data_IF_239499081071
#
_entry.id   IF_239499081071
#
_cell.length_a   1.000
_cell.length_b   1.000
_cell.length_c   1.000
_cell.angle_alpha   90.00
_cell.angle_beta   90.00
_cell.angle_gamma   90.00
#
_symmetry.space_group_name_H-M   'P 1'
#
loop_
_entity.id
_entity.type
_entity.pdbx_description
1 polymer ?
#
# COMPACT_ATOMS: atom_id res chain seq x y z
N UNK A 1 -1.48 -14.88 6.18
CA UNK A 1 -0.74 -13.35 5.31
C UNK A 1 -1.71 -12.67 5.77
N UNK A 2 -1.75 -11.96 6.32
CA UNK A 2 -2.94 -10.34 6.73
C UNK A 2 -3.08 -9.88 5.42
N UNK A 3 -4.53 -9.54 4.93
CA UNK A 3 -4.68 -9.04 3.63
C UNK A 3 -5.42 -7.34 4.38
N UNK A 4 -5.62 -6.52 3.24
CA UNK A 4 -6.35 -5.48 3.21
C UNK A 4 -6.55 -5.34 2.13
N UNK A 5 -7.88 -4.14 2.07
CA UNK A 5 -8.16 -3.46 0.70
C UNK A 5 -7.63 -1.95 1.20
N UNK A 6 -6.81 -1.23 -0.32
CA UNK A 6 -6.90 0.26 -0.33
C UNK A 6 -8.21 1.18 -0.35
N UNK A 7 -7.88 2.02 0.76
CA UNK A 7 -9.13 2.82 1.23
C UNK A 7 -8.83 4.46 0.75
N UNK A 8 -7.86 4.74 -0.48
CA UNK A 8 -7.74 5.95 -0.86
C UNK A 8 -8.49 6.08 -2.74
N UNK A 9 -8.48 6.87 -2.57
CA UNK A 9 -9.35 7.48 -4.05
C UNK A 9 -8.13 8.15 -4.84
N UNK A 10 -8.38 7.97 -6.40
CA UNK A 10 -6.87 8.73 -7.17
C UNK A 10 -6.52 9.92 -6.60
N UNK A 11 -7.63 10.72 -6.48
CA UNK A 11 -7.38 12.68 -5.85
C UNK A 11 -6.56 12.84 -4.72
N UNK A 12 -7.10 11.81 -3.64
CA UNK A 12 -6.47 11.72 -2.56
C UNK A 12 -4.82 12.61 -2.27
N UNK A 13 -4.33 13.27 -1.56
CA UNK A 13 -3.03 13.22 -1.26
C UNK A 13 -2.54 12.27 -0.82
N UNK A 14 -0.41 12.35 -0.99
CA UNK A 14 -0.19 11.66 -0.64
C UNK A 14 -0.12 10.88 0.65
N UNK A 15 -0.02 11.67 1.63
CA UNK A 15 -0.51 11.69 2.79
C UNK A 15 -1.26 9.94 3.42
N UNK A 16 -2.53 10.63 2.48
CA UNK A 16 -3.82 9.48 3.00
C UNK A 16 -3.50 8.17 1.78
N UNK A 17 -2.91 8.15 0.91
CA UNK A 17 -2.49 7.12 0.30
C UNK A 17 -1.62 6.27 1.03
N UNK A 18 -0.26 7.19 1.60
CA UNK A 18 0.80 6.32 2.71
C UNK A 18 -0.27 5.18 3.79
N UNK A 19 -1.17 6.09 4.49
CA UNK A 19 -1.87 5.93 5.56
C UNK A 19 -2.64 5.14 5.28
N UNK A 20 -2.77 4.40 4.05
CA UNK A 20 -3.73 2.99 3.52
C UNK A 20 -3.19 2.22 3.10
N UNK A 21 -1.87 2.00 3.44
CA UNK A 21 -0.66 1.37 3.17
C UNK A 21 -0.25 1.04 4.88
N UNK A 22 -0.82 1.64 5.87
CA UNK A 22 -0.64 1.79 7.27
C UNK A 22 -0.21 0.35 7.69
N UNK A 23 0.86 0.14 8.78
CA UNK A 23 1.19 -1.39 9.58
C UNK A 23 -0.79 -1.68 10.28
N UNK A 24 -0.89 -2.94 10.05
CA UNK A 24 -2.68 -2.76 11.08
C UNK A 24 -2.26 -3.29 12.44
N UNK A 25 -0.85 -3.26 12.98
CA UNK A 25 -0.89 -4.01 14.13
C UNK A 25 -0.47 -2.51 14.43
N UNK A 26 0.34 -1.74 14.30
CA UNK A 26 1.14 -0.60 15.14
C UNK A 26 0.50 0.60 14.32
N UNK A 27 0.00 0.77 13.34
CA UNK A 27 -0.84 2.07 13.08
C UNK A 27 0.08 2.97 12.29
N UNK A 28 1.08 2.39 12.07
CA UNK A 28 2.42 3.17 11.30
C UNK A 28 2.24 3.38 9.97
N UNK A 29 2.77 3.86 9.47
CA UNK A 29 2.48 4.47 8.12
C UNK A 29 4.10 4.78 7.68
N UNK A 30 4.76 5.03 7.98
CA UNK A 30 5.98 5.74 7.99
C UNK A 30 7.40 4.33 8.42
N UNK A 31 8.50 4.76 7.30
CA UNK A 31 9.68 3.64 6.86
C UNK A 31 8.93 2.13 6.75
N UNK A 32 7.69 1.94 6.21
CA UNK A 32 7.68 0.67 5.54
C UNK A 32 8.58 0.44 5.13
N UNK A 33 8.58 -1.11 5.07
CA UNK A 33 9.05 -2.07 3.10
C UNK A 33 7.78 -1.86 2.34
N UNK A 34 7.80 -2.08 1.28
CA UNK A 34 6.92 -2.30 0.31
C UNK A 34 7.20 -2.61 -1.43
N UNK A 35 6.18 -3.56 -1.56
CA UNK A 35 6.67 -3.95 -2.90
C UNK A 35 5.44 -4.10 -3.85
N UNK A 36 5.50 -3.06 -5.13
CA UNK A 36 4.00 -3.22 -5.69
C UNK A 36 4.02 -4.16 -6.67
N UNK A 37 2.72 -5.26 -6.60
CA UNK A 37 2.90 -5.80 -7.88
C UNK A 37 1.49 -5.84 -8.76
N UNK A 38 1.82 -4.54 -9.44
CA UNK A 38 0.98 -3.66 -9.77
C UNK A 38 0.64 -4.17 -11.75
N UNK A 39 1.24 -5.29 -12.11
CA UNK A 39 1.15 -5.90 -13.16
C UNK A 39 -0.01 -7.46 -12.72
N UNK A 40 -1.02 -7.30 -14.08
CA UNK A 40 -1.36 -8.33 -13.79
C UNK A 40 -3.48 -8.33 -13.74
N UNK A 41 -4.45 -9.39 -13.05
CA UNK A 41 -5.62 -8.94 -12.94
C UNK A 41 -6.03 -8.52 -11.59
N UNK A 42 -5.26 -8.93 -10.70
CA UNK A 42 -5.32 -8.01 -9.37
C UNK A 42 -4.22 -7.48 -8.58
N UNK A 43 -3.71 -5.97 -8.63
CA UNK A 43 -2.90 -5.48 -8.86
C UNK A 43 -2.83 -5.22 -7.11
N UNK A 44 -1.88 -5.58 -6.28
CA UNK A 44 -1.51 -5.46 -5.16
C UNK A 44 -0.19 -4.77 -4.72
N UNK A 45 -0.11 -4.55 -2.99
CA UNK A 45 1.36 -3.82 -2.69
C UNK A 45 1.54 -5.20 -1.61
N UNK A 46 2.67 -5.72 -1.58
CA UNK A 46 3.39 -6.17 -0.06
C UNK A 46 3.99 -5.78 0.65
N UNK A 47 3.14 -5.02 1.34
CA UNK A 47 4.23 -3.97 3.15
C UNK A 47 4.67 -5.20 3.99
N UNK A 48 5.78 -4.50 4.62
CA UNK A 48 6.17 -4.97 6.29
C UNK A 48 7.05 -3.75 6.96
N UNK A 49 6.55 -4.35 8.46
CA UNK A 49 6.67 -3.35 9.53
C UNK A 49 8.00 -3.90 9.91
N UNK A 50 8.83 -2.71 9.90
CA UNK A 50 10.28 -2.92 10.41
C UNK A 50 9.90 -2.93 11.56
N UNK A 51 8.72 -2.56 12.59
CA UNK A 51 8.69 -3.21 14.05
C UNK A 51 8.48 -3.89 14.76
N UNK A 52 7.13 -4.35 14.22
CA UNK A 52 6.65 -5.66 14.65
C UNK A 52 7.12 -6.96 13.76
N UNK A 53 7.61 -6.71 12.73
CA UNK A 53 8.08 -7.87 11.92
C UNK A 53 6.66 -8.37 10.83
N UNK A 54 5.21 -8.22 11.00
CA UNK A 54 4.19 -8.46 10.70
C UNK A 54 4.29 -8.00 9.07
N UNK A 55 4.04 -8.92 8.04
CA UNK A 55 3.73 -8.66 6.34
C UNK A 55 1.99 -8.86 6.12
N UNK A 56 1.80 -8.14 5.17
CA UNK A 56 0.42 -8.05 5.01
C UNK A 56 0.60 -7.70 3.40
N UNK A 57 -0.50 -7.74 2.31
CA UNK A 57 -0.89 -7.66 1.26
C UNK A 57 -1.91 -6.77 1.81
N UNK A 58 -2.20 -5.20 0.11
CA UNK A 58 -2.95 -4.60 0.23
C UNK A 58 -3.45 -4.42 -1.26
N UNK A 59 -4.91 -5.13 -1.24
CA UNK A 59 -5.17 -5.04 -2.85
C UNK A 59 -5.84 -3.93 -2.84
N UNK A 60 -5.78 -3.58 -4.89
CA UNK A 60 -5.89 -2.08 -5.22
C UNK A 60 -6.88 -2.62 -6.28
N UNK A 61 -8.20 -1.28 -6.48
CA UNK A 61 -8.42 -0.84 -8.06
C UNK A 61 -7.18 -1.08 -8.66
N UNK A 62 -7.68 -0.71 -9.96
CA UNK A 62 -7.02 -0.33 -11.28
C UNK A 62 -6.45 0.93 -11.12
N UNK A 63 -7.09 2.16 -10.78
CA UNK A 63 -7.03 3.43 -10.72
C UNK A 63 -5.98 3.70 -9.47
N UNK A 64 -6.11 2.94 -8.53
CA UNK A 64 -5.37 3.10 -6.97
C UNK A 64 -4.30 2.71 -7.45
N UNK A 65 -3.94 1.26 -8.53
CA UNK A 65 -2.38 0.98 -8.92
C UNK A 65 -1.65 1.99 -9.30
N UNK A 66 -2.52 2.36 -10.90
CA UNK A 66 -2.10 3.47 -11.76
C UNK A 66 -1.49 4.56 -10.77
N UNK A 67 -2.43 4.85 -9.55
CA UNK A 67 -2.06 6.58 -8.69
C UNK A 67 -0.65 5.95 -7.83
N UNK A 68 -0.47 4.90 -7.66
CA UNK A 68 0.70 4.01 -6.85
C UNK A 68 1.79 4.19 -7.58
N UNK A 69 2.01 3.61 -8.74
CA UNK A 69 2.90 3.47 -10.09
C UNK A 69 3.70 5.05 -9.71
N UNK A 70 2.23 6.29 -9.97
CA UNK A 70 3.17 7.22 -10.32
C UNK A 70 4.08 8.01 -9.17
N UNK A 71 3.78 7.37 -8.34
CA UNK A 71 4.10 7.76 -6.83
C UNK A 71 5.33 7.34 -6.26
N UNK A 72 5.79 6.16 -7.01
CA UNK A 72 7.11 5.32 -6.32
C UNK A 72 8.12 5.72 -7.83
N UNK A 73 8.05 6.37 -8.76
CA UNK A 73 8.29 6.67 -9.59
C UNK A 73 9.35 7.77 -9.44
N UNK A 74 8.93 8.71 -8.34
CA UNK A 74 9.99 9.84 -8.04
C UNK A 74 11.21 9.58 -7.04
#
# INVERSE_FOLDING_TARGET
MLADTARFRSDDPDALVRASLACPICLCAENLEWHAALDGYDPSVECRCPRCKESWRVYLEPQQALRLAFMDAS
#
